data_IF_309891954062
#
_entry.id   IF_309891954062
#
_cell.length_a   1.000
_cell.length_b   1.000
_cell.length_c   1.000
_cell.angle_alpha   90.00
_cell.angle_beta   90.00
_cell.angle_gamma   90.00
#
_symmetry.space_group_name_H-M   'P 1'
#
loop_
_entity.id
_entity.type
_entity.pdbx_description
1 polymer ?
#
# COMPACT_ATOMS: atom_id res chain seq x y z
N UNK A 1 -0.05 19.14 0.70
CA UNK A 1 0.10 17.84 1.88
C UNK A 1 0.56 17.08 1.52
N UNK A 2 1.78 16.45 2.55
CA UNK A 2 2.32 15.08 1.63
C UNK A 2 1.52 14.01 2.46
N UNK A 3 1.52 13.17 1.32
CA UNK A 3 0.45 11.51 1.57
C UNK A 3 1.51 10.97 2.50
N UNK A 4 0.78 10.54 2.87
CA UNK A 4 1.47 9.14 4.47
C UNK A 4 1.81 8.20 3.59
N UNK A 5 2.70 7.55 3.80
CA UNK A 5 2.72 5.92 3.42
C UNK A 5 1.21 5.20 4.47
N UNK A 6 0.82 4.60 3.56
CA UNK A 6 -0.05 3.22 4.29
C UNK A 6 -0.72 2.06 2.76
N UNK A 7 -1.86 1.31 3.38
CA UNK A 7 -2.57 0.77 2.82
C UNK A 7 -3.79 1.64 2.23
N UNK A 8 -3.96 1.40 1.09
CA UNK A 8 -6.08 1.70 0.71
C UNK A 8 -6.19 0.80 -0.31
N UNK A 9 -6.90 0.75 -1.19
CA UNK A 9 -8.28 -0.10 -1.87
C UNK A 9 -8.06 0.71 -2.87
N UNK A 10 -7.91 0.78 -4.01
CA UNK A 10 -8.19 1.18 -5.03
C UNK A 10 -9.78 1.12 -5.71
N UNK A 11 -10.85 1.75 -5.90
CA UNK A 11 -12.25 1.29 -7.03
C UNK A 11 -12.56 -0.02 -7.17
N UNK A 12 -11.32 -0.31 -8.21
CA UNK A 12 -11.00 -1.33 -9.00
C UNK A 12 -10.65 -2.54 -8.67
N UNK A 13 -9.89 -2.41 -7.01
CA UNK A 13 -8.67 -3.74 -6.87
C UNK A 13 -9.21 -4.67 -5.96
N UNK A 14 -9.52 -5.49 -5.97
CA UNK A 14 -9.80 -7.23 -5.11
C UNK A 14 -8.78 -7.00 -3.95
N UNK A 15 -8.05 -6.19 -3.51
CA UNK A 15 -6.94 -6.60 -2.55
C UNK A 15 -6.15 -5.01 -2.29
N UNK A 16 -6.12 -5.00 -0.75
CA UNK A 16 -5.53 -3.61 -0.45
C UNK A 16 -4.02 -3.29 -0.93
N UNK A 17 -3.78 -2.56 -1.36
CA UNK A 17 -2.04 -1.79 -2.01
C UNK A 17 -1.69 -0.85 -0.98
N UNK A 18 -0.06 -1.59 -0.84
CA UNK A 18 0.73 -0.45 0.21
C UNK A 18 0.96 0.57 -0.79
N UNK A 19 0.68 2.29 -0.42
CA UNK A 19 1.76 2.82 -1.36
C UNK A 19 2.68 3.84 -0.19
N UNK A 20 3.86 3.91 -0.63
CA UNK A 20 5.00 4.44 0.14
C UNK A 20 4.86 6.40 0.34
N UNK A 21 5.56 6.78 1.01
CA UNK A 21 5.10 8.58 0.88
C UNK A 21 5.41 8.64 -0.20
N UNK A 22 4.42 10.05 -0.12
CA UNK A 22 4.20 10.85 -1.59
C UNK A 22 4.09 10.21 -2.63
N UNK A 23 4.33 9.07 -2.46
CA UNK A 23 4.09 7.76 -3.80
C UNK A 23 2.70 7.64 -4.33
N UNK A 24 2.39 8.25 -5.60
CA UNK A 24 0.70 7.37 -6.09
C UNK A 24 0.48 6.15 -6.65
N UNK A 25 2.06 5.52 -6.83
CA UNK A 25 1.97 4.63 -7.34
C UNK A 25 2.14 3.17 -6.47
N UNK A 26 1.34 2.26 -6.11
CA UNK A 26 1.77 1.13 -5.19
C UNK A 26 2.92 0.62 -5.22
N UNK A 27 3.49 -0.25 -3.94
CA UNK A 27 5.09 -0.48 -4.18
C UNK A 27 5.06 -1.81 -4.58
N UNK A 28 3.93 -2.16 -5.70
CA UNK A 28 4.46 -3.71 -6.41
C UNK A 28 3.85 -3.21 -8.22
N UNK A 29 3.65 -1.62 -7.98
CA UNK A 29 3.24 -1.15 -9.48
C UNK A 29 2.47 -1.36 -10.33
N UNK A 30 1.16 -2.12 -9.56
CA UNK A 30 0.49 -2.42 -10.16
C UNK A 30 -0.70 -1.65 -10.42
N UNK A 31 -1.19 -0.69 -9.14
CA UNK A 31 -2.31 0.36 -8.91
C UNK A 31 -1.89 1.86 -8.25
N UNK A 32 -2.43 2.32 -8.71
CA UNK A 32 -2.65 4.13 -8.77
C UNK A 32 -3.74 4.33 -7.55
N UNK A 33 -3.74 4.74 -6.54
CA UNK A 33 -4.43 5.69 -5.80
C UNK A 33 -4.21 6.90 -5.71
N UNK A 34 -5.13 8.27 -5.62
CA UNK A 34 -5.22 9.12 -5.95
C UNK A 34 -5.78 9.97 -4.81
N UNK A 35 -6.49 9.15 -4.17
CA UNK A 35 -7.21 9.79 -2.77
C UNK A 35 -5.41 9.63 -1.79
N UNK A 36 -6.69 10.54 -0.36
CA UNK A 36 -5.71 10.51 0.35
C UNK A 36 -5.98 9.23 1.58
N UNK A 37 -6.75 9.13 1.57
CA UNK A 37 -7.28 7.61 2.85
C UNK A 37 -6.42 6.90 2.59
N UNK A 38 -5.24 6.65 3.70
CA UNK A 38 -4.42 5.46 3.81
C UNK A 38 -4.05 4.56 5.40
N UNK A 39 -4.69 3.57 5.74
CA UNK A 39 -4.62 2.91 6.25
C UNK A 39 -2.98 3.04 6.63
N UNK A 40 -2.95 2.86 8.27
CA UNK A 40 -1.11 2.57 8.83
C UNK A 40 -0.97 1.54 8.43
N UNK A 41 0.06 0.68 8.10
CA UNK A 41 0.80 -0.40 8.25
C UNK A 41 0.55 -0.84 10.06
N UNK A 42 -0.79 -1.32 10.76
CA UNK A 42 -0.84 -2.03 12.01
C UNK A 42 -0.80 -3.38 12.49
N UNK A 43 -1.52 -4.29 11.07
CA UNK A 43 -1.51 -5.54 11.07
C UNK A 43 -1.44 -5.93 9.72
N UNK A 44 -0.92 -7.65 9.62
CA UNK A 44 -1.55 -8.24 8.06
C UNK A 44 -2.64 -8.32 8.10
N UNK A 45 -2.73 -8.37 7.18
CA UNK A 45 -4.50 -8.63 6.94
C UNK A 45 -4.40 -9.93 5.36
N UNK A 46 -4.93 -10.62 5.75
CA UNK A 46 -5.35 -11.46 4.34
C UNK A 46 -6.13 -10.93 3.11
N UNK A 47 -6.60 -9.64 3.26
CA UNK A 47 -7.02 -8.45 1.95
C UNK A 47 -5.72 -7.93 1.64
N UNK A 48 -4.54 -7.87 2.14
CA UNK A 48 -3.69 -7.34 1.43
C UNK A 48 -2.85 -8.27 -0.08
N UNK A 49 -2.44 -7.07 -0.85
CA UNK A 49 -1.86 -7.87 -1.62
C UNK A 49 -0.50 -8.15 -1.44
N UNK A 50 -0.71 -9.81 -1.29
CA UNK A 50 0.83 -10.29 -1.10
C UNK A 50 2.29 -10.15 -1.93
N UNK A 51 2.21 -9.49 -2.90
CA UNK A 51 3.50 -8.79 -3.49
C UNK A 51 3.72 -7.18 -3.06
N UNK A 52 2.90 -6.51 -2.37
CA UNK A 52 3.42 -5.42 -1.32
C UNK A 52 3.28 -6.16 0.13
N UNK A 53 2.90 -6.57 0.63
CA UNK A 53 3.17 -7.32 2.12
C UNK A 53 4.39 -7.93 1.53
N UNK A 54 4.89 -8.59 0.59
CA UNK A 54 6.16 -9.74 0.71
C UNK A 54 7.56 -8.06 0.22
N UNK A 55 7.07 -7.64 -0.28
CA UNK A 55 8.49 -5.73 -0.43
C UNK A 55 8.63 -5.28 0.90
N UNK A 56 7.18 -4.95 1.31
CA UNK A 56 7.20 -4.20 2.69
C UNK A 56 7.97 -4.68 3.76
N UNK A 57 7.38 -6.08 3.68
CA UNK A 57 8.44 -7.04 5.14
C UNK A 57 9.82 -7.31 4.35
N UNK A 58 10.30 -7.39 3.55
CA UNK A 58 11.64 -7.06 2.64
C UNK A 58 12.12 -5.62 3.29
N UNK A 59 11.76 -4.66 3.07
CA UNK A 59 12.30 -3.45 3.02
C UNK A 59 12.25 -3.04 5.08
N UNK A 60 11.35 -3.73 5.74
CA UNK A 60 11.45 -3.69 6.82
C UNK A 60 12.70 -4.69 7.91
N UNK A 61 13.12 -5.65 7.08
CA UNK A 61 14.09 -6.41 7.78
C UNK A 61 15.47 -6.24 7.22
N UNK A 62 15.65 -4.98 5.70
CA UNK A 62 16.47 -4.24 5.92
C UNK A 62 16.97 -3.13 6.80
#
# INVERSE_FOLDING_TARGET
>A
MSKKAGWARPINASKHHFFAEDEVTSICGRWMYFGHDREPDTFESPDDCAACRRKLNKERAA
#
